data_IF_785839234868
#
_entry.id   IF_785839234868
#
_cell.length_a   1.000
_cell.length_b   1.000
_cell.length_c   1.000
_cell.angle_alpha   90.00
_cell.angle_beta   90.00
_cell.angle_gamma   90.00
#
_symmetry.space_group_name_H-M   'P 1'
#
loop_
_entity.id
_entity.type
_entity.pdbx_description
1 polymer ?
#
# COMPACT_ATOMS: atom_id res chain seq x y z
N UNK A 1 -24.01 2.67 -6.25
CA UNK A 1 -22.83 2.68 -5.33
C UNK A 1 -22.06 1.40 -5.29
N UNK A 2 -22.29 0.22 -4.78
CA UNK A 2 -21.22 -0.78 -4.63
C UNK A 2 -21.19 -1.44 -5.99
N UNK A 3 -21.78 -1.37 -7.14
CA UNK A 3 -21.76 -1.87 -8.39
C UNK A 3 -20.79 -1.11 -8.77
N UNK A 4 -20.69 -0.12 -8.32
CA UNK A 4 -19.27 1.02 -9.12
C UNK A 4 -18.39 0.91 -8.65
N UNK A 5 -17.85 0.79 -7.17
CA UNK A 5 -17.12 0.44 -6.75
C UNK A 5 -16.46 -0.97 -6.72
N UNK A 6 -17.49 -2.12 -6.73
CA UNK A 6 -16.64 -3.28 -7.28
C UNK A 6 -16.37 -3.01 -8.87
N UNK A 7 -16.57 -2.22 -9.85
CA UNK A 7 -15.91 -2.38 -11.05
C UNK A 7 -14.27 -1.58 -11.05
N UNK A 8 -14.82 -0.34 -9.81
CA UNK A 8 -13.14 0.52 -9.71
C UNK A 8 -12.41 -0.94 -8.69
N UNK A 9 -12.67 -1.63 -8.10
CA UNK A 9 -11.58 -2.50 -7.08
C UNK A 9 -11.17 -3.41 -8.38
N UNK A 10 -12.15 -3.74 -9.08
CA UNK A 10 -11.81 -4.96 -9.93
C UNK A 10 -10.26 -4.10 -11.20
N UNK A 11 -11.08 -3.26 -11.56
CA UNK A 11 -9.96 -2.49 -12.36
C UNK A 11 -8.53 -2.52 -12.05
N UNK A 12 -8.70 -1.64 -10.58
CA UNK A 12 -7.24 -1.23 -9.86
C UNK A 12 -6.35 -2.94 -8.97
N UNK A 13 -7.50 -4.21 -9.66
CA UNK A 13 -7.14 -5.46 -8.88
C UNK A 13 -6.43 -5.57 -10.71
N UNK A 14 -6.91 -5.44 -11.84
CA UNK A 14 -5.82 -5.87 -13.46
C UNK A 14 -5.14 -4.74 -13.39
N UNK A 15 -4.82 -4.02 -12.85
CA UNK A 15 -3.96 -3.11 -12.86
C UNK A 15 -2.54 -3.84 -12.58
N UNK A 16 -2.90 -4.22 -11.44
CA UNK A 16 -1.29 -5.08 -10.85
C UNK A 16 -0.45 -5.14 -11.68
N UNK A 17 -0.88 -6.91 -12.36
CA UNK A 17 -0.20 -7.63 -13.23
C UNK A 17 -0.15 -6.68 -14.70
N UNK A 18 -1.20 -5.95 -14.84
CA UNK A 18 -0.52 -4.99 -16.07
C UNK A 18 1.15 -3.92 -16.17
N UNK A 19 1.21 -3.76 -14.58
CA UNK A 19 2.11 -3.03 -14.05
C UNK A 19 3.21 -3.63 -13.45
N UNK A 20 3.58 -5.02 -13.59
CA UNK A 20 4.43 -6.51 -13.25
C UNK A 20 4.59 -6.47 -11.86
N UNK A 21 3.48 -5.38 -10.88
CA UNK A 21 3.09 -5.72 -9.58
C UNK A 21 3.00 -6.79 -8.99
N UNK A 22 2.48 -8.19 -9.57
CA UNK A 22 2.07 -9.39 -9.24
C UNK A 22 2.58 -10.74 -10.34
N UNK A 23 2.34 -11.72 -9.38
CA UNK A 23 3.10 -13.05 -9.86
C UNK A 23 1.84 -13.74 -9.53
N UNK A 24 1.11 -14.69 -10.11
CA UNK A 24 0.25 -15.69 -10.34
C UNK A 24 -1.06 -14.95 -9.26
N UNK A 25 -2.14 -14.99 -8.17
CA UNK A 25 -2.73 -14.47 -7.99
C UNK A 25 -2.57 -13.54 -6.09
N UNK A 26 -1.01 -13.27 -6.78
CA UNK A 26 -0.75 -13.20 -5.26
C UNK A 26 -1.12 -11.75 -5.39
N UNK A 27 -0.72 -10.43 -4.18
CA UNK A 27 -1.34 -9.56 -4.25
C UNK A 27 -3.32 -9.17 -4.11
N UNK A 28 -3.20 -8.05 -4.16
CA UNK A 28 -4.85 -7.72 -3.83
C UNK A 28 -4.81 -5.92 -3.75
N UNK A 29 -6.26 -5.61 -4.16
CA UNK A 29 -6.53 -4.51 -3.86
C UNK A 29 -7.84 -4.46 -3.34
N UNK A 30 -8.26 -3.26 -2.42
CA UNK A 30 -8.98 -2.90 -1.85
C UNK A 30 -9.79 -1.37 -1.67
N UNK A 31 -10.95 -1.37 -1.76
CA UNK A 31 -11.30 0.48 -1.23
C UNK A 31 -12.23 0.51 -0.53
N UNK A 32 -12.83 1.48 -0.18
CA UNK A 32 -13.60 1.69 1.02
C UNK A 32 -14.77 2.58 0.37
N UNK A 33 -16.32 1.92 0.56
CA UNK A 33 -17.38 3.51 -0.06
C UNK A 33 -17.67 4.44 0.46
N UNK A 34 -17.98 5.10 -0.36
CA UNK A 34 -18.41 6.61 0.71
C UNK A 34 -18.76 6.96 1.70
N UNK A 35 -19.78 6.03 2.66
CA UNK A 35 -20.16 6.37 3.83
C UNK A 35 -19.17 5.80 5.00
N UNK A 36 -18.35 5.19 4.29
CA UNK A 36 -17.15 4.50 4.88
C UNK A 36 -17.51 3.35 6.13
N UNK A 37 -17.95 2.67 5.84
CA UNK A 37 -19.30 1.43 6.23
C UNK A 37 -18.89 0.43 5.93
N UNK A 38 -18.38 -0.28 4.51
CA UNK A 38 -18.14 -0.99 3.52
C UNK A 38 -17.34 -0.93 2.97
N UNK A 39 -15.98 -2.35 2.91
CA UNK A 39 -14.91 -2.13 2.14
C UNK A 39 -15.39 -3.22 0.73
N UNK A 40 -14.56 -3.00 0.01
CA UNK A 40 -14.59 -4.13 -1.44
C UNK A 40 -13.25 -4.93 -1.31
N UNK A 41 -12.92 -6.16 -2.03
CA UNK A 41 -11.77 -6.71 -1.53
C UNK A 41 -11.55 -7.32 -2.47
N UNK A 42 -10.81 -7.96 -3.36
CA UNK A 42 -10.45 -8.91 -3.92
C UNK A 42 -10.76 -10.19 -3.66
N UNK A 43 -10.97 -11.62 -3.94
CA UNK A 43 -11.29 -12.72 -3.33
C UNK A 43 -9.82 -13.29 -3.52
N UNK A 44 -9.83 -14.29 -2.75
CA UNK A 44 -8.78 -15.13 -2.82
C UNK A 44 -8.29 -16.49 -3.08
N UNK A 45 -7.32 -16.31 -4.06
CA UNK A 45 -7.18 -17.59 -4.73
C UNK A 45 -7.48 -17.26 -6.43
N UNK A 46 -8.52 -15.98 -6.51
CA UNK A 46 -8.74 -16.14 -8.11
C UNK A 46 -7.63 -15.25 -9.20
N UNK A 47 -7.58 -15.93 -10.28
CA UNK A 47 -6.53 -15.72 -11.09
C UNK A 47 -7.43 -14.16 -11.82
N UNK A 48 -6.30 -13.29 -12.15
CA UNK A 48 -6.86 -12.06 -12.31
C UNK A 48 -7.31 -11.98 -14.05
N UNK A 49 -6.95 -12.97 -14.93
CA UNK A 49 -7.51 -13.15 -16.09
C UNK A 49 -9.06 -13.63 -15.98
N UNK A 50 -9.30 -14.10 -15.32
CA UNK A 50 -10.43 -14.93 -14.63
C UNK A 50 -11.47 -13.81 -14.36
N UNK A 51 -10.93 -13.08 -13.42
CA UNK A 51 -11.69 -12.06 -12.04
C UNK A 51 -12.43 -11.12 -13.37
N UNK A 52 -13.82 -10.90 -12.20
CA UNK A 52 -14.97 -10.17 -12.62
C UNK A 52 -15.63 -9.09 -11.07
N UNK A 53 -15.95 -8.44 -11.66
CA UNK A 53 -16.75 -7.38 -10.66
C UNK A 53 -18.09 -8.37 -9.34
N UNK A 54 -18.50 -9.32 -9.56
CA UNK A 54 -19.27 -10.08 -8.85
C UNK A 54 -18.88 -11.31 -8.13
N UNK A 55 -16.94 -11.21 -8.39
CA UNK A 55 -16.44 -12.26 -7.52
C UNK A 55 -15.94 -11.36 -6.35
N UNK A 56 -15.91 -9.57 -6.16
CA UNK A 56 -15.53 -8.86 -5.62
C UNK A 56 -16.21 -9.24 -3.99
N UNK A 57 -15.83 -8.82 -3.25
CA UNK A 57 -16.18 -9.24 -2.01
C UNK A 57 -16.45 -8.11 -1.18
N UNK A 58 -18.03 -7.68 -0.67
CA UNK A 58 -17.72 -6.94 0.06
C UNK A 58 -18.21 -7.01 2.19
N UNK A 59 -17.17 -6.18 2.59
CA UNK A 59 -17.09 -6.72 4.35
C UNK A 59 -17.58 -5.93 4.70
N UNK A 60 -18.59 -5.40 6.08
CA UNK A 60 -18.38 -4.47 6.81
C UNK A 60 -17.31 -4.07 7.63
N UNK A 61 -16.95 -2.58 7.77
CA UNK A 61 -15.46 -2.06 8.50
C UNK A 61 -15.59 -2.52 9.70
N UNK A 62 -16.69 -2.40 10.43
CA UNK A 62 -17.15 -2.11 11.77
C UNK A 62 -16.77 -3.74 12.12
N UNK A 63 -17.24 -4.72 11.96
CA UNK A 63 -17.68 -6.41 12.28
C UNK A 63 -16.89 -6.53 11.68
N UNK A 64 -16.23 -6.76 10.35
CA UNK A 64 -15.16 -7.32 9.75
C UNK A 64 -16.35 -8.69 8.58
N UNK A 65 -17.46 -8.68 9.00
CA UNK A 65 -18.43 -9.58 8.28
C UNK A 65 -18.44 -9.18 7.02
N UNK A 66 -18.29 -10.06 6.21
CA UNK A 66 -18.87 -10.46 4.75
C UNK A 66 -20.05 -10.53 4.74
N UNK A 67 -20.44 -8.81 4.15
CA UNK A 67 -21.93 -8.99 3.91
C UNK A 67 -22.72 -9.08 2.45
N UNK A 68 -21.94 -9.12 1.72
CA UNK A 68 -22.11 -9.44 0.12
C UNK A 68 -20.78 -10.04 -0.71
N UNK A 69 -21.36 -11.21 -1.35
CA UNK A 69 -19.99 -12.20 -2.21
C UNK A 69 -20.42 -13.49 -1.69
N UNK A 70 -20.10 -14.55 -2.59
CA UNK A 70 -19.79 -16.04 -2.99
C UNK A 70 -19.02 -16.59 -2.49
N UNK A 71 -17.45 -15.38 -2.83
CA UNK A 71 -16.16 -16.28 -2.67
C UNK A 71 -15.46 -15.87 -1.22
N UNK A 72 -14.77 -16.43 -1.03
CA UNK A 72 -13.57 -16.11 0.33
C UNK A 72 -12.79 -14.65 0.02
N UNK A 73 -12.98 -14.01 0.51
CA UNK A 73 -11.92 -12.90 0.60
C UNK A 73 -10.71 -12.94 1.01
N UNK A 74 -9.80 -12.04 0.13
CA UNK A 74 -7.83 -11.92 0.58
C UNK A 74 -7.72 -12.36 1.73
N UNK A 75 -6.72 -13.12 1.85
CA UNK A 75 -6.20 -13.65 3.42
C UNK A 75 -6.10 -12.32 4.38
N UNK A 76 -5.27 -10.90 3.39
CA UNK A 76 -5.09 -9.55 3.89
C UNK A 76 -6.19 -8.74 4.61
N UNK A 77 -7.34 -9.07 4.42
CA UNK A 77 -8.62 -8.64 5.01
C UNK A 77 -8.82 -7.48 6.48
N UNK A 78 -7.48 -8.42 7.12
CA UNK A 78 -8.17 -8.30 8.56
C UNK A 78 -6.88 -7.00 8.50
N UNK A 79 -5.33 -7.11 7.66
CA UNK A 79 -4.74 -5.98 7.73
C UNK A 79 -5.37 -4.95 7.71
N UNK A 80 -6.08 -4.87 6.05
CA UNK A 80 -6.58 -3.82 5.25
C UNK A 80 -7.41 -3.19 6.54
N UNK A 81 -8.21 -4.03 6.54
CA UNK A 81 -9.57 -3.44 7.80
C UNK A 81 -8.94 -2.63 9.05
N UNK A 82 -7.96 -3.19 9.47
CA UNK A 82 -6.87 -2.51 10.33
C UNK A 82 -6.73 -0.83 10.40
N UNK A 83 -6.21 -0.82 8.84
CA UNK A 83 -5.64 0.77 8.60
C UNK A 83 -6.92 0.99 8.17
N UNK A 84 -7.60 0.88 7.15
CA UNK A 84 -9.20 2.22 7.28
C UNK A 84 -9.46 2.61 8.80
N UNK A 85 -9.71 1.49 9.59
CA UNK A 85 -10.34 2.11 10.99
C UNK A 85 -9.30 3.14 11.36
N UNK A 86 -7.70 2.39 11.34
CA UNK A 86 -7.19 3.62 11.98
C UNK A 86 -7.10 5.52 11.85
N UNK A 87 -6.90 4.77 9.73
CA UNK A 87 -6.39 5.96 9.34
C UNK A 87 -7.90 6.49 8.45
N UNK A 88 -8.66 7.31 8.79
CA UNK A 88 -9.96 7.75 7.55
C UNK A 88 -9.66 7.97 6.42
N UNK A 89 -8.18 9.42 6.72
CA UNK A 89 -7.86 9.32 5.07
C UNK A 89 -7.56 8.49 4.18
N UNK A 90 -7.45 7.39 4.13
CA UNK A 90 -6.99 6.60 3.50
C UNK A 90 -8.60 5.41 2.52
N UNK A 91 -8.66 6.04 1.22
CA UNK A 91 -9.82 5.37 0.53
C UNK A 91 -9.32 3.98 -0.20
N UNK A 92 -8.32 3.86 -0.46
CA UNK A 92 -7.50 2.17 -1.34
C UNK A 92 -6.59 1.64 -0.40
N UNK A 93 -6.49 0.40 -0.82
CA UNK A 93 -5.37 -0.26 -0.11
C UNK A 93 -4.92 -0.98 -1.26
N UNK A 94 -3.50 -1.44 -1.73
CA UNK A 94 -3.00 -2.23 -2.29
C UNK A 94 -1.82 -2.96 -1.26
N UNK A 95 -1.85 -4.50 -1.35
CA UNK A 95 -0.82 -5.02 -0.70
C UNK A 95 -0.31 -6.15 -2.38
N UNK A 96 1.25 -5.87 -2.32
CA UNK A 96 1.65 -6.60 -3.34
C UNK A 96 3.72 -7.86 -2.75
N UNK A 97 3.73 -8.23 -3.89
CA UNK A 97 4.73 -8.39 -3.34
C UNK A 97 5.79 -8.43 -4.48
N UNK A 98 6.06 -6.97 -4.89
CA UNK A 98 6.39 -6.57 -5.78
C UNK A 98 7.80 -6.47 -5.62
N UNK A 99 8.52 -6.75 -6.50
CA UNK A 99 10.00 -7.60 -6.83
C UNK A 99 11.15 -6.38 -6.20
N UNK A 100 10.99 -5.40 -6.49
CA UNK A 100 12.51 -4.27 -5.80
C UNK A 100 11.56 -3.93 -4.11
N UNK A 101 10.44 -3.56 -4.23
CA UNK A 101 9.73 -3.43 -2.64
C UNK A 101 9.96 -4.69 -1.35
N UNK A 102 9.71 -5.39 -2.18
CA UNK A 102 9.79 -7.23 -1.40
C UNK A 102 11.16 -7.03 -0.93
N UNK A 103 12.24 -6.68 -2.02
CA UNK A 103 14.16 -6.95 -1.66
C UNK A 103 14.31 -5.63 -0.61
N UNK A 104 13.41 -4.74 -0.40
CA UNK A 104 14.03 -3.92 0.67
C UNK A 104 13.15 -4.41 2.27
N UNK A 105 11.89 -4.92 2.08
CA UNK A 105 11.41 -5.76 2.80
C UNK A 105 11.82 -6.97 3.62
N UNK A 106 12.89 -7.53 2.81
CA UNK A 106 13.38 -8.60 3.08
C UNK A 106 14.98 -8.12 3.49
N UNK A 107 15.50 -7.37 3.48
CA UNK A 107 16.41 -7.15 4.20
C UNK A 107 16.04 -5.94 5.49
N UNK A 108 14.95 -5.43 5.45
CA UNK A 108 14.71 -4.74 7.27
C UNK A 108 14.95 -3.34 7.02
N UNK A 109 15.03 -2.64 5.98
CA UNK A 109 15.55 -1.71 5.07
C UNK A 109 14.44 -0.56 5.00
N UNK A 110 14.27 0.88 5.83
CA UNK A 110 13.92 1.64 5.28
C UNK A 110 14.26 2.09 3.92
N UNK A 111 13.45 2.46 2.79
CA UNK A 111 14.06 3.01 1.81
C UNK A 111 14.11 4.43 1.43
N UNK A 112 15.29 5.12 1.70
CA UNK A 112 15.97 6.13 1.89
C UNK A 112 14.87 7.05 0.47
N UNK A 113 14.65 8.67 0.86
CA UNK A 113 14.54 9.44 -0.27
C UNK A 113 15.61 9.95 -0.76
N UNK A 114 16.02 9.78 -2.20
CA UNK A 114 17.35 9.54 -2.74
C UNK A 114 17.19 10.54 -4.16
N UNK A 115 15.87 10.83 -4.49
CA UNK A 115 15.70 11.23 -5.47
C UNK A 115 14.03 12.06 -6.15
N UNK A 116 14.19 12.64 -7.12
CA UNK A 116 13.06 13.62 -7.14
C UNK A 116 11.31 12.76 -7.50
N UNK A 117 11.75 11.67 -8.22
CA UNK A 117 10.63 10.78 -8.38
C UNK A 117 10.17 10.37 -7.15
N UNK A 118 10.89 9.65 -6.09
CA UNK A 118 10.43 9.21 -4.53
C UNK A 118 9.63 10.96 -4.08
N UNK A 119 10.41 11.70 -3.95
CA UNK A 119 10.49 13.01 -3.55
C UNK A 119 8.60 13.97 -3.79
N UNK A 120 8.42 13.42 -5.24
CA UNK A 120 6.91 13.66 -5.72
C UNK A 120 5.99 13.26 -5.22
N UNK A 121 6.29 11.99 -4.41
CA UNK A 121 4.91 11.15 -4.18
C UNK A 121 5.06 11.06 -2.83
N UNK A 122 6.04 10.51 -2.21
CA UNK A 122 6.61 10.34 -0.65
C UNK A 122 7.44 11.59 0.03
N UNK A 123 7.44 12.10 1.55
CA UNK A 123 7.74 13.06 1.96
C UNK A 123 8.78 12.62 2.95
N UNK A 124 9.78 11.90 2.84
CA UNK A 124 10.71 11.38 3.38
C UNK A 124 10.99 9.54 3.11
N UNK A 125 11.73 9.00 3.98
CA UNK A 125 11.93 7.69 3.58
C UNK A 125 10.52 7.15 3.99
N UNK A 126 10.25 5.80 2.88
CA UNK A 126 9.61 4.83 3.29
C UNK A 126 9.79 3.71 4.12
N UNK A 127 8.94 3.67 5.42
CA UNK A 127 9.45 3.31 6.76
C UNK A 127 9.21 1.33 6.26
N UNK A 128 10.17 0.72 6.91
CA UNK A 128 10.20 -0.38 7.48
C UNK A 128 10.22 -0.94 8.40
N UNK A 129 9.11 -2.08 8.50
CA UNK A 129 8.84 -2.25 9.82
C UNK A 129 9.28 -3.21 10.73
N UNK A 130 9.47 -3.17 12.38
CA UNK A 130 10.21 -3.73 12.62
C UNK A 130 9.79 -5.15 12.34
N UNK A 131 10.59 -6.45 12.85
CA UNK A 131 10.50 -8.33 12.73
C UNK A 131 9.06 -8.08 14.18
N UNK A 132 7.94 -8.88 13.46
CA UNK A 132 7.01 -9.40 13.98
C UNK A 132 7.79 -10.27 14.79
N UNK A 133 6.79 -10.53 16.21
CA UNK A 133 7.37 -10.76 17.64
C UNK A 133 6.28 -12.50 17.35
N UNK A 134 6.91 -13.84 18.11
CA UNK A 134 6.66 -15.24 17.92
C UNK A 134 5.03 -15.24 18.26
N UNK A 135 4.35 -14.25 18.82
CA UNK A 135 2.93 -14.40 19.89
C UNK A 135 1.98 -13.65 18.45
N UNK A 136 2.62 -12.24 17.73
CA UNK A 136 1.73 -11.63 16.75
C UNK A 136 1.73 -12.55 15.29
N UNK A 137 2.73 -13.72 15.16
CA UNK A 137 3.24 -14.79 14.08
C UNK A 137 1.94 -15.81 14.27
N UNK A 138 1.97 -16.40 15.73
CA UNK A 138 1.19 -17.17 16.31
C UNK A 138 -0.26 -17.05 16.30
N UNK A 139 -0.88 -15.88 16.56
CA UNK A 139 -1.69 -15.17 16.68
C UNK A 139 -2.45 -14.79 15.78
N UNK A 140 -3.24 -13.74 15.90
CA UNK A 140 -4.02 -13.18 14.48
C UNK A 140 -3.38 -12.34 13.57
N UNK A 141 -2.35 -13.31 12.28
CA UNK A 141 -1.26 -12.76 11.96
C UNK A 141 -1.33 -11.42 10.71
N UNK A 142 -2.24 -11.86 10.12
CA UNK A 142 -3.33 -10.88 9.45
C UNK A 142 -3.57 -9.60 10.00
N UNK A 143 -3.99 -9.55 11.06
CA UNK A 143 -4.50 -8.08 11.84
C UNK A 143 -3.23 -7.85 12.48
N UNK A 144 -2.54 -8.24 13.01
CA UNK A 144 -1.03 -8.09 13.70
C UNK A 144 0.02 -7.75 12.72
N UNK A 145 -0.19 -7.91 11.44
CA UNK A 145 0.36 -7.22 10.53
C UNK A 145 0.02 -5.99 10.55
N UNK A 146 -1.20 -5.72 10.22
CA UNK A 146 -1.38 -4.06 10.45
C UNK A 146 -1.49 -3.29 11.88
N UNK A 147 -1.29 -3.96 12.69
CA UNK A 147 -0.83 -3.39 14.31
C UNK A 147 0.58 -3.11 13.81
N UNK A 148 1.08 -3.70 13.78
CA UNK A 148 2.93 -3.74 13.35
C UNK A 148 3.13 -2.70 12.56
N UNK A 149 2.36 -2.11 11.58
CA UNK A 149 2.22 -1.19 10.93
C UNK A 149 1.90 0.07 10.96
N UNK A 150 0.63 0.19 11.82
CA UNK A 150 -0.09 1.16 12.68
C UNK A 150 1.25 1.92 13.69
N UNK A 151 1.78 0.64 14.67
CA UNK A 151 2.56 1.16 15.19
C UNK A 151 3.90 1.80 14.53
N UNK A 152 4.57 1.42 13.55
CA UNK A 152 5.81 1.65 12.54
C UNK A 152 5.33 3.42 12.58
N UNK A 153 4.29 3.77 12.24
CA UNK A 153 4.06 5.03 11.60
C UNK A 153 3.37 6.04 12.61
N UNK A 154 3.29 5.53 14.40
CA UNK A 154 2.53 6.26 15.11
C UNK A 154 4.18 6.28 16.38
N UNK A 155 5.00 5.15 16.55
CA UNK A 155 6.47 5.60 17.30
C UNK A 155 7.27 6.33 16.30
N UNK A 156 7.33 6.50 14.99
CA UNK A 156 8.38 7.17 14.25
C UNK A 156 7.77 8.34 14.21
N UNK A 157 6.64 8.75 14.35
CA UNK A 157 5.92 9.96 14.38
C UNK A 157 5.54 10.43 12.88
N UNK A 158 4.87 9.76 11.94
CA UNK A 158 5.36 9.48 10.19
C UNK A 158 3.41 10.05 10.23
N UNK A 159 3.39 10.77 9.18
CA UNK A 159 1.99 11.13 8.84
C UNK A 159 1.91 9.79 7.51
N UNK A 160 0.39 9.17 7.79
CA UNK A 160 0.36 8.53 6.12
C UNK A 160 -0.39 8.87 5.25
N UNK A 161 -0.58 10.00 5.51
CA UNK A 161 -1.08 10.79 4.11
C UNK A 161 0.36 11.75 3.22
N UNK A 162 0.91 11.91 3.84
CA UNK A 162 2.19 12.12 3.37
C UNK A 162 3.45 10.89 3.09
N UNK A 163 3.52 10.17 3.31
CA UNK A 163 3.99 8.84 3.43
C UNK A 163 2.80 7.64 3.00
N UNK A 164 2.37 7.62 1.72
CA UNK A 164 1.37 6.17 1.41
C UNK A 164 2.27 4.95 1.20
N UNK A 165 2.60 4.76 2.41
CA UNK A 165 3.25 3.52 1.82
C UNK A 165 4.55 2.64 3.00
N UNK A 166 4.40 1.52 3.22
CA UNK A 166 5.19 0.73 4.03
C UNK A 166 5.59 -0.30 3.28
N UNK A 167 6.79 -0.88 4.07
CA UNK A 167 7.53 -1.97 3.89
C UNK A 167 7.53 -3.03 5.12
N UNK A 168 6.68 -3.77 5.34
CA UNK A 168 6.67 -5.12 5.88
C UNK A 168 7.68 -5.86 5.91
N UNK A 169 8.65 -6.21 7.45
CA UNK A 169 9.75 -6.44 7.14
C UNK A 169 9.72 -8.23 6.82
N UNK A 170 10.53 -8.30 6.15
CA UNK A 170 10.68 -10.00 5.82
C UNK A 170 8.89 -10.44 4.96
N UNK A 171 8.41 -9.32 4.20
CA UNK A 171 6.78 -9.73 4.21
C UNK A 171 6.70 -8.98 2.29
N UNK A 172 6.43 -8.08 2.31
CA UNK A 172 6.22 -6.93 1.46
C UNK A 172 5.45 -5.50 1.14
N UNK A 173 5.43 -4.67 0.39
CA UNK A 173 5.10 -3.55 0.38
C UNK A 173 3.22 -3.76 0.66
N UNK A 174 2.70 -2.57 1.17
CA UNK A 174 1.28 -1.99 1.36
C UNK A 174 1.71 -0.45 0.61
N UNK A 175 0.83 -0.38 0.33
CA UNK A 175 0.22 1.10 -0.39
C UNK A 175 -0.92 1.57 -0.41
N UNK A 176 -1.26 2.96 -0.22
CA UNK A 176 -2.64 3.05 0.40
C UNK A 176 -3.00 4.58 -0.64
N UNK A 177 -4.08 5.30 -1.46
CA UNK A 177 -4.53 6.34 -1.40
C UNK A 177 -5.79 7.05 -1.27
N UNK A 178 -6.19 7.64 -1.90
CA UNK A 178 -7.83 8.67 -1.68
C UNK A 178 -8.51 7.34 -2.42
N UNK A 179 -7.77 6.85 -3.24
CA UNK A 179 -8.80 5.54 -3.73
C UNK A 179 -8.04 4.32 -3.78
N UNK A 180 -8.89 3.74 -4.81
CA UNK A 180 -8.53 1.97 -5.38
C UNK A 180 -7.14 2.58 -6.18
N UNK A 181 -7.49 3.20 -7.29
CA UNK A 181 -6.81 3.73 -8.89
C UNK A 181 -6.01 4.64 -7.84
N UNK A 182 -5.56 5.55 -6.94
CA UNK A 182 -4.56 6.05 -6.25
C UNK A 182 -3.37 5.33 -5.61
N UNK A 183 -4.13 4.42 -4.78
CA UNK A 183 -3.08 3.19 -4.14
C UNK A 183 -2.37 2.65 -5.21
N UNK A 184 -3.06 2.09 -6.20
CA UNK A 184 -2.08 1.03 -7.45
C UNK A 184 -1.37 2.16 -8.00
N UNK A 185 -1.23 3.45 -8.37
CA UNK A 185 -0.60 4.12 -8.79
C UNK A 185 0.43 4.85 -7.82
N UNK A 186 0.32 4.50 -6.24
CA UNK A 186 1.70 5.07 -5.50
C UNK A 186 2.27 3.75 -5.01
N UNK A 187 1.63 2.00 -5.54
CA UNK A 187 2.42 1.11 -5.22
C UNK A 187 3.54 1.11 -6.43
N UNK A 188 2.78 1.40 -7.72
CA UNK A 188 3.81 1.67 -8.88
C UNK A 188 5.24 2.44 -8.84
N UNK A 189 4.74 3.83 -8.09
CA UNK A 189 5.72 4.80 -7.79
C UNK A 189 6.97 4.00 -6.50
N UNK A 190 6.46 3.54 -5.74
CA UNK A 190 7.31 2.90 -4.44
C UNK A 190 7.77 1.26 -5.32
N UNK A 191 7.71 0.86 -6.29
CA UNK A 191 8.50 0.06 -7.21
C UNK A 191 9.16 0.28 -7.85
N UNK A 192 8.88 1.68 -8.58
CA UNK A 192 10.16 2.44 -9.37
C UNK A 192 11.05 2.84 -8.25
N UNK A 193 10.84 3.59 -7.41
CA UNK A 193 11.55 3.78 -6.38
C UNK A 193 12.71 3.04 -5.74
N UNK A 194 11.95 1.95 -5.65
CA UNK A 194 12.61 0.78 -4.60
C UNK A 194 13.80 0.16 -5.51
N UNK A 195 13.43 0.26 -6.89
CA UNK A 195 14.16 -0.39 -8.09
C UNK A 195 15.55 0.32 -8.26
N UNK A 196 15.43 1.60 -8.52
CA UNK A 196 16.27 2.72 -8.37
C UNK A 196 17.08 2.83 -7.36
N UNK A 197 16.53 3.06 -6.10
CA UNK A 197 17.04 2.74 -4.71
C UNK A 197 17.84 1.52 -4.84
N UNK A 198 17.70 0.91 -5.13
CA UNK A 198 18.64 -0.74 -4.85
C UNK A 198 20.08 -0.21 -5.85
N UNK A 199 19.93 0.38 -7.29
CA UNK A 199 20.73 0.49 -7.67
C UNK A 199 21.88 1.44 -7.72
N UNK A 200 21.39 2.60 -7.35
CA UNK A 200 21.49 3.56 -6.64
C UNK A 200 22.72 3.22 -5.37
N UNK A 201 22.33 2.64 -4.38
CA UNK A 201 22.83 2.02 -3.04
C UNK A 201 24.39 1.20 -3.84
N UNK A 202 24.23 0.56 -5.01
CA UNK A 202 25.15 -0.26 -5.10
C UNK A 202 26.12 0.56 -5.88
N UNK A 203 25.80 1.30 -6.61
CA UNK A 203 26.42 2.48 -7.46
C UNK A 203 27.40 3.50 -6.29
N UNK A 204 27.14 3.56 -5.11
CA UNK A 204 27.04 4.51 -3.70
C UNK A 204 26.75 4.32 -2.85
N UNK A 205 27.53 3.27 -1.47
CA UNK A 205 26.89 2.55 -1.04
C UNK A 205 26.71 3.47 0.32
N UNK A 206 27.51 4.57 -0.31
CA UNK A 206 27.32 5.77 1.15
C UNK A 206 26.57 6.61 0.86
N UNK A 207 25.49 6.53 0.06
CA UNK A 207 24.83 7.56 -0.72
C UNK A 207 23.59 8.45 0.78
N UNK A 208 24.45 9.70 0.53
CA UNK A 208 23.89 10.21 1.73
C UNK A 208 22.30 10.54 1.19
N UNK A 209 21.13 11.33 2.04
CA UNK A 209 19.90 11.59 1.60
C UNK A 209 19.80 12.49 0.65
N UNK A 210 19.03 12.74 -0.03
CA UNK A 210 18.91 14.38 -0.68
C UNK A 210 18.70 15.42 -0.36
N UNK A 211 18.56 16.66 -0.28
CA UNK A 211 19.02 17.79 0.10
C UNK A 211 17.20 17.82 0.97
N UNK A 212 17.19 18.88 1.78
CA UNK A 212 15.58 18.58 2.30
C UNK A 212 14.84 19.48 1.62
N UNK A 213 15.53 20.59 0.73
CA UNK A 213 15.13 21.94 0.27
C UNK A 213 14.72 21.45 -1.24
N UNK A 214 15.12 20.17 -1.42
CA UNK A 214 15.07 19.60 -3.02
C UNK A 214 13.95 19.07 -2.58
N UNK A 215 13.67 18.07 -1.67
CA UNK A 215 12.51 16.95 -0.75
C UNK A 215 11.15 18.18 -0.77
N UNK A 216 11.44 18.98 -0.20
CA UNK A 216 10.05 20.06 -0.07
C UNK A 216 9.60 20.78 -1.34
N UNK A 217 10.94 21.48 -1.85
CA UNK A 217 9.90 21.87 -3.45
C UNK A 217 9.19 20.64 -4.39
N UNK A 218 9.77 19.72 -4.22
CA UNK A 218 9.57 18.51 -5.16
C UNK A 218 7.80 18.10 -4.49
N UNK A 219 7.69 17.80 -2.91
CA UNK A 219 6.85 17.42 -2.76
C UNK A 219 5.45 18.35 -2.49
N UNK A 220 5.83 19.63 -2.35
CA UNK A 220 5.06 20.64 -1.92
C UNK A 220 4.20 21.37 -2.65
N UNK A 221 4.71 21.21 -4.42
CA UNK A 221 5.03 22.03 -5.69
C UNK A 221 3.56 20.93 -6.51
N UNK A 222 3.52 19.34 -5.85
CA UNK A 222 2.16 18.58 -6.10
C UNK A 222 1.35 18.62 -4.38
N UNK A 223 1.84 18.87 -3.60
CA UNK A 223 1.05 18.75 -2.40
C UNK A 223 0.86 19.68 -1.60
N UNK A 224 1.63 20.39 -1.58
CA UNK A 224 1.07 21.83 -0.65
C UNK A 224 0.12 22.82 -1.01
N UNK A 225 -0.04 23.56 0.14
CA UNK A 225 -1.40 24.73 -0.28
C UNK A 225 -1.29 25.14 -1.40
N UNK A 226 -0.20 25.46 -2.17
CA UNK A 226 -0.03 26.19 -3.62
C UNK A 226 0.10 25.37 -4.48
N UNK A 227 0.16 24.34 -4.48
CA UNK A 227 0.29 23.27 -5.48
C UNK A 227 0.31 23.24 -7.16
N UNK A 228 0.68 23.24 -7.97
CA UNK A 228 0.88 23.33 -9.76
C UNK A 228 1.67 22.91 -10.56
N UNK A 229 1.91 21.69 -9.91
CA UNK A 229 2.24 20.65 -10.63
C UNK A 229 1.59 19.13 -10.40
N UNK A 230 1.00 18.43 -11.30
CA UNK A 230 0.86 17.51 -11.35
C UNK A 230 -0.57 16.98 -10.63
N UNK A 231 -1.41 18.20 -11.36
CA UNK A 231 -2.99 18.27 -10.74
C UNK A 231 -3.68 17.51 -12.26
#
# INVERSE_FOLDING_TARGET
>A
MLEQLKAEVLAANLALPAHGLVTFTWGNVSAVDETRKLMVIKPSGVEYEVMAANDMVVIEIASGKVVEGHKKPSSDTATHLALYRRYPQIGGIVHTHSRHATIWSQAGLDLPAWGTTHADYFYGAIPCTRLMTVEEINGEYEYQTGEVIIKTFEERGLDPAQIPAVLVHSHGPFAWGKNAADAVHNAVVLEECAYMGLFSRQLAPQLPDMQSELLDKHYLRKHGANAYYGQ
#
